data_IF_829175493070
#
_entry.id   IF_829175493070
#
_cell.length_a   1.000
_cell.length_b   1.000
_cell.length_c   1.000
_cell.angle_alpha   90.00
_cell.angle_beta   90.00
_cell.angle_gamma   90.00
#
_symmetry.space_group_name_H-M   'P 1'
#
loop_
_entity.id
_entity.type
_entity.pdbx_description
1 polymer ?
#
# COMPACT_ATOMS: atom_id res chain seq x y z
N UNK A 1 21.06 -1.67 18.42
CA UNK A 1 20.85 -0.35 18.54
C UNK A 1 19.28 -0.31 17.48
N UNK A 2 18.23 0.61 18.15
CA UNK A 2 17.28 0.13 17.21
C UNK A 2 16.89 1.09 16.22
N UNK A 3 16.13 1.38 14.73
CA UNK A 3 16.53 1.99 14.04
C UNK A 3 15.60 3.30 14.72
N UNK A 4 15.72 3.66 15.88
CA UNK A 4 14.91 4.76 16.36
C UNK A 4 15.91 5.24 16.94
N UNK A 5 16.89 4.80 17.99
CA UNK A 5 18.37 5.41 18.38
C UNK A 5 18.84 5.35 17.33
N UNK A 6 19.40 5.15 16.06
CA UNK A 6 20.07 5.40 14.89
C UNK A 6 19.73 6.71 14.50
N UNK A 7 18.18 6.94 14.01
CA UNK A 7 17.76 8.26 13.54
C UNK A 7 17.84 9.30 14.50
N UNK A 8 18.04 9.35 16.09
CA UNK A 8 18.04 9.95 16.69
C UNK A 8 19.66 11.02 16.53
N UNK A 9 20.62 9.46 16.16
CA UNK A 9 22.08 9.59 16.16
C UNK A 9 22.26 10.99 15.00
N UNK A 10 21.70 10.07 14.24
CA UNK A 10 21.88 11.01 12.75
C UNK A 10 21.28 12.34 12.77
N UNK A 11 20.18 12.25 13.10
CA UNK A 11 19.07 14.05 13.62
C UNK A 11 20.45 14.74 14.16
N UNK A 12 20.86 14.08 15.33
CA UNK A 12 21.81 15.12 16.36
C UNK A 12 23.09 15.40 15.60
N UNK A 13 24.01 14.26 14.81
CA UNK A 13 25.14 15.10 14.10
C UNK A 13 24.94 15.80 12.83
N UNK A 14 23.73 16.18 12.25
CA UNK A 14 23.26 17.10 11.40
C UNK A 14 23.01 18.37 12.07
N UNK A 15 22.24 18.14 13.17
CA UNK A 15 21.82 19.42 13.86
C UNK A 15 23.31 20.16 14.53
N UNK A 16 24.12 19.50 15.06
CA UNK A 16 25.22 19.77 15.57
C UNK A 16 26.47 20.57 14.58
N UNK A 17 26.44 19.77 13.15
CA UNK A 17 26.93 20.76 12.05
C UNK A 17 27.08 21.66 11.37
N UNK A 18 25.24 22.37 12.11
CA UNK A 18 24.59 23.16 11.57
C UNK A 18 24.67 24.43 12.41
N UNK A 19 24.94 23.89 14.09
CA UNK A 19 25.37 25.04 15.20
C UNK A 19 24.51 25.82 15.44
N UNK A 20 24.11 26.92 15.79
CA UNK A 20 23.02 27.68 16.68
C UNK A 20 22.28 28.14 15.80
N UNK A 21 21.84 28.40 14.56
CA UNK A 21 20.66 28.48 14.09
C UNK A 21 19.91 27.09 13.98
N UNK A 22 19.90 25.84 14.38
CA UNK A 22 19.84 24.82 14.57
C UNK A 22 19.12 24.19 16.04
N UNK A 23 19.50 24.91 16.70
CA UNK A 23 19.53 25.14 18.45
C UNK A 23 17.77 24.39 18.96
N UNK A 24 16.99 25.03 18.50
CA UNK A 24 15.78 24.65 18.85
C UNK A 24 14.95 23.35 18.22
N UNK A 25 15.82 23.00 17.14
CA UNK A 25 15.40 21.83 16.88
C UNK A 25 15.75 20.62 17.66
N UNK A 26 15.10 19.59 18.52
CA UNK A 26 14.79 18.20 18.93
C UNK A 26 15.32 17.29 18.07
N UNK A 27 16.34 16.25 17.81
CA UNK A 27 17.49 15.62 17.46
C UNK A 27 15.77 13.88 17.80
N UNK A 28 15.31 14.20 18.58
CA UNK A 28 14.33 13.30 19.15
C UNK A 28 12.87 13.30 18.39
N UNK A 29 12.71 14.30 18.55
CA UNK A 29 11.70 14.91 17.22
C UNK A 29 11.51 14.49 16.48
N UNK A 30 12.49 14.69 15.10
CA UNK A 30 12.96 14.22 13.97
C UNK A 30 12.94 12.78 13.59
N UNK A 31 13.63 12.22 14.96
CA UNK A 31 13.84 10.81 14.93
C UNK A 31 12.53 10.12 14.79
N UNK A 32 11.17 10.84 15.82
CA UNK A 32 10.08 10.12 15.54
C UNK A 32 9.05 10.65 14.59
N UNK A 33 9.44 11.49 13.96
CA UNK A 33 8.82 11.88 12.65
C UNK A 33 9.20 10.92 11.47
N UNK A 34 10.67 10.53 11.38
CA UNK A 34 10.87 9.60 10.19
C UNK A 34 10.29 8.39 10.74
N UNK A 35 10.16 7.82 11.98
CA UNK A 35 9.90 6.84 12.54
C UNK A 35 8.06 6.29 11.82
N UNK A 36 7.17 7.62 12.07
CA UNK A 36 6.18 7.81 11.83
C UNK A 36 6.06 7.66 10.07
N UNK A 37 7.09 7.96 9.14
CA UNK A 37 7.18 8.28 7.55
C UNK A 37 7.81 6.77 7.34
N UNK A 38 8.06 5.73 7.63
CA UNK A 38 8.69 4.69 7.40
C UNK A 38 9.15 4.82 5.67
N UNK A 39 7.58 4.70 5.63
CA UNK A 39 7.35 4.58 4.00
C UNK A 39 7.36 5.94 2.86
N UNK A 40 8.11 6.53 2.47
CA UNK A 40 8.60 7.84 2.28
C UNK A 40 7.87 8.16 0.76
N UNK A 41 7.71 6.58 -0.40
CA UNK A 41 7.10 7.12 -1.54
C UNK A 41 6.41 5.94 -1.68
N UNK A 42 5.86 5.51 -3.04
CA UNK A 42 4.98 4.41 -3.57
C UNK A 42 5.92 3.85 -3.60
N UNK A 43 6.85 3.97 -4.48
CA UNK A 43 8.06 2.83 -5.26
C UNK A 43 8.64 2.20 -3.54
N UNK A 44 8.98 2.70 -2.74
CA UNK A 44 9.59 1.64 -1.57
C UNK A 44 8.25 1.32 -0.61
N UNK A 45 6.90 1.30 -1.23
CA UNK A 45 5.87 0.16 -0.73
C UNK A 45 5.71 -0.72 -1.86
N UNK A 46 5.97 -0.11 -3.12
CA UNK A 46 5.92 -1.30 -4.05
C UNK A 46 6.81 -2.75 -4.08
N UNK A 47 8.28 -2.07 -3.71
CA UNK A 47 8.95 -3.18 -3.51
C UNK A 47 8.65 -3.81 -2.37
N UNK A 48 8.55 -3.24 -1.08
CA UNK A 48 8.47 -3.81 0.39
C UNK A 48 7.17 -4.61 0.18
N UNK A 49 6.19 -4.78 -0.74
CA UNK A 49 5.44 -5.57 -0.56
C UNK A 49 5.24 -6.28 -1.67
N UNK A 50 5.83 -6.08 -2.50
CA UNK A 50 6.00 -7.18 -3.53
C UNK A 50 7.16 -8.45 -2.71
N UNK A 51 8.55 -8.05 -1.83
CA UNK A 51 8.60 -8.92 -1.23
C UNK A 51 7.74 -9.93 -0.26
N UNK A 52 6.96 -9.61 -0.10
CA UNK A 52 6.00 -9.68 1.21
C UNK A 52 5.10 -11.69 0.65
N UNK A 53 4.98 -10.67 -1.06
CA UNK A 53 4.21 -11.82 -1.94
C UNK A 53 4.64 -12.76 -2.42
N UNK A 54 5.72 -12.24 -2.88
CA UNK A 54 6.62 -13.40 -3.46
C UNK A 54 7.20 -14.53 -2.22
N UNK A 55 7.33 -13.93 -1.18
CA UNK A 55 7.52 -14.84 0.54
C UNK A 55 6.20 -15.72 0.75
N UNK A 56 4.98 -14.95 0.43
CA UNK A 56 3.60 -15.42 0.90
C UNK A 56 3.50 -16.90 -0.52
N UNK A 57 3.83 -16.31 -1.68
CA UNK A 57 3.89 -17.48 -2.70
C UNK A 57 4.57 -18.33 -2.56
N UNK A 58 5.91 -18.49 -2.58
CA UNK A 58 6.82 -19.15 -2.05
C UNK A 58 6.86 -19.99 -0.38
N UNK A 59 5.71 -20.04 0.20
CA UNK A 59 5.30 -20.58 1.19
C UNK A 59 3.71 -21.19 0.68
N UNK A 60 3.43 -20.53 0.56
CA UNK A 60 1.87 -21.64 -0.78
C UNK A 60 2.48 -22.73 -1.29
N UNK A 61 3.32 -22.63 -1.96
CA UNK A 61 4.24 -23.68 -3.01
C UNK A 61 4.45 -25.01 -2.21
N UNK A 62 4.99 -24.96 -0.96
CA UNK A 62 5.11 -25.75 0.13
C UNK A 62 4.72 -25.79 0.99
N UNK A 63 2.98 -25.36 1.04
CA UNK A 63 1.95 -25.70 2.02
C UNK A 63 0.54 -25.23 1.79
N UNK A 64 -0.40 -26.01 0.76
CA UNK A 64 -1.43 -25.30 0.05
C UNK A 64 -2.18 -24.75 1.25
N UNK A 65 -1.90 -24.65 2.70
CA UNK A 65 -3.00 -24.03 3.70
C UNK A 65 -2.64 -22.70 4.10
N UNK A 66 -1.14 -22.36 3.40
CA UNK A 66 -0.72 -21.09 3.92
C UNK A 66 -1.37 -20.35 2.95
N UNK A 67 -2.47 -19.92 2.36
CA UNK A 67 -2.98 -19.01 1.54
C UNK A 67 -3.06 -17.90 1.61
N UNK A 68 -3.56 -16.29 1.06
CA UNK A 68 -3.50 -15.39 1.30
C UNK A 68 -4.91 -14.71 1.36
N UNK A 69 -5.31 -13.80 1.51
CA UNK A 69 -7.06 -13.66 1.52
C UNK A 69 -6.80 -11.78 1.28
N UNK A 70 -8.15 -11.23 0.70
CA UNK A 70 -8.47 -9.71 0.12
C UNK A 70 -9.47 -9.73 0.49
N UNK A 71 -10.03 -8.55 0.68
CA UNK A 71 -11.38 -7.79 0.22
C UNK A 71 -11.24 -6.84 -0.32
N UNK A 72 -11.87 -6.33 -1.08
CA UNK A 72 -12.12 -5.12 -2.22
C UNK A 72 -12.44 -3.88 -1.36
N UNK A 73 -11.44 -2.77 -1.25
CA UNK A 73 -11.49 -1.62 -0.76
C UNK A 73 -11.77 -0.43 -1.54
N UNK A 74 -12.71 0.18 -1.82
CA UNK A 74 -13.13 1.44 -2.80
C UNK A 74 -12.98 2.74 -1.94
N UNK A 75 -11.91 3.27 -0.74
CA UNK A 75 -11.72 3.93 -0.39
C UNK A 75 -10.99 3.80 0.71
N UNK A 76 -10.16 4.66 0.80
CA UNK A 76 -8.48 4.53 1.42
C UNK A 76 -9.09 4.36 3.16
N UNK A 77 -10.21 5.16 3.80
CA UNK A 77 -10.72 4.84 4.92
C UNK A 77 -11.37 3.45 4.78
N UNK A 78 -11.72 2.58 3.87
CA UNK A 78 -12.14 1.40 3.96
C UNK A 78 -11.09 0.52 3.97
N UNK A 79 -9.96 0.77 3.58
CA UNK A 79 -9.00 -0.02 3.31
C UNK A 79 -8.08 0.19 5.12
N UNK A 80 -8.06 1.69 5.40
CA UNK A 80 -7.76 1.63 6.62
C UNK A 80 -8.20 0.41 8.10
N UNK A 81 -9.83 0.89 8.06
CA UNK A 81 -10.09 0.02 9.01
C UNK A 81 -10.36 -0.92 8.90
N UNK A 82 -10.28 -1.51 7.70
CA UNK A 82 -10.16 -3.44 7.44
C UNK A 82 -9.05 -3.94 8.34
N UNK A 83 -7.25 -2.78 8.40
CA UNK A 83 -6.55 -3.36 8.45
C UNK A 83 -6.17 -2.86 9.53
N UNK A 84 -6.69 -1.82 10.55
CA UNK A 84 -6.81 -1.77 11.92
C UNK A 84 -8.05 -3.41 12.86
N UNK A 85 -8.35 -3.14 11.94
CA UNK A 85 -9.56 -4.53 12.71
C UNK A 85 -8.74 -5.65 12.25
N UNK A 86 -8.04 -5.65 11.45
CA UNK A 86 -7.58 -7.05 11.06
C UNK A 86 -5.92 -7.26 12.35
N UNK A 87 -5.03 -6.28 12.45
CA UNK A 87 -4.25 -6.31 13.87
C UNK A 87 -5.06 -6.66 15.06
N UNK A 88 -6.12 -5.51 15.66
CA UNK A 88 -6.46 -5.49 16.63
C UNK A 88 -7.67 -7.61 17.39
N UNK A 89 -8.10 -8.07 15.97
CA UNK A 89 -8.45 -9.22 16.20
C UNK A 89 -7.64 -10.58 15.93
N UNK A 90 -6.79 -10.23 14.96
CA UNK A 90 -5.60 -11.54 14.49
C UNK A 90 -4.49 -11.29 14.75
N UNK A 91 -4.07 -9.84 15.67
CA UNK A 91 -2.36 -9.62 15.93
C UNK A 91 -1.49 -9.55 14.83
N UNK A 92 -2.02 -9.62 13.53
CA UNK A 92 -1.07 -9.74 12.57
C UNK A 92 -1.31 -9.65 11.06
N UNK A 93 -0.95 -9.16 10.32
CA UNK A 93 -1.33 -8.30 8.89
C UNK A 93 -0.89 -9.70 8.28
N UNK A 94 0.16 -11.10 8.18
CA UNK A 94 0.64 -11.93 7.53
C UNK A 94 -0.88 -12.35 6.96
N UNK A 95 -0.19 -12.24 5.26
CA UNK A 95 -1.09 -13.25 4.27
C UNK A 95 -2.62 -12.26 3.93
N UNK A 96 -2.53 -11.31 4.70
CA UNK A 96 -3.83 -10.34 4.84
C UNK A 96 -3.80 -9.45 3.35
N UNK A 97 -4.15 -9.34 2.05
CA UNK A 97 -4.08 -8.14 0.94
C UNK A 97 -5.39 -7.33 0.84
N UNK A 98 -4.62 -6.08 0.27
CA UNK A 98 -5.24 -5.05 -0.17
C UNK A 98 -6.54 -5.42 -1.97
N UNK A 99 -7.36 -5.63 -1.84
CA UNK A 99 -7.25 -5.42 -3.52
C UNK A 99 -8.37 -3.99 -3.98
N UNK A 100 -7.84 -4.05 -5.12
CA UNK A 100 -8.53 -2.65 -5.58
C UNK A 100 -9.72 -3.30 -6.74
N UNK A 101 -10.59 -2.88 -6.64
CA UNK A 101 -11.38 -3.70 -7.98
C UNK A 101 -11.64 -2.60 -9.12
N UNK A 102 -11.96 -2.96 -9.76
CA UNK A 102 -11.96 -2.19 -11.42
C UNK A 102 -13.76 -1.50 -11.12
N UNK A 103 -14.62 -2.85 -10.89
CA UNK A 103 -15.64 -2.70 -11.11
C UNK A 103 -15.63 -1.31 -9.74
N UNK A 104 -15.48 -1.40 -8.46
CA UNK A 104 -15.96 -0.49 -7.49
C UNK A 104 -15.44 1.16 -8.04
N UNK A 105 -14.02 0.99 -8.51
CA UNK A 105 -13.60 2.23 -9.15
C UNK A 105 -14.70 2.57 -10.25
N UNK A 106 -14.84 2.41 -11.50
CA UNK A 106 -16.02 2.60 -12.32
C UNK A 106 -17.33 2.90 -11.17
N UNK A 107 -18.15 2.17 -10.38
CA UNK A 107 -19.48 2.39 -9.56
C UNK A 107 -19.44 3.85 -8.99
N UNK A 108 -18.13 4.07 -8.10
CA UNK A 108 -17.82 4.95 -6.85
C UNK A 108 -16.65 5.84 -6.82
N UNK A 109 -15.73 6.11 -7.81
CA UNK A 109 -15.05 6.49 -7.96
C UNK A 109 -14.58 7.55 -9.31
N UNK A 110 -15.53 7.39 -10.38
CA UNK A 110 -15.49 8.00 -11.20
C UNK A 110 -16.12 9.49 -11.19
N UNK A 111 -15.14 10.79 -11.91
CA UNK A 111 -15.74 11.80 -11.51
C UNK A 111 -16.95 11.85 -12.39
N UNK A 112 -17.47 11.18 -13.75
CA UNK A 112 -18.53 11.21 -14.32
C UNK A 112 -20.19 10.77 -13.42
N UNK A 113 -19.82 10.28 -12.16
CA UNK A 113 -20.28 9.44 -11.26
C UNK A 113 -20.53 8.26 -11.86
N UNK A 114 -22.01 7.35 -10.84
CA UNK A 114 -21.69 5.61 -11.54
C UNK A 114 -21.92 5.53 -12.65
N UNK A 115 -20.38 4.22 -13.15
CA UNK A 115 -20.54 4.09 -14.49
C UNK A 115 -20.89 2.41 -14.23
N UNK A 116 -21.11 1.87 -15.30
CA UNK A 116 -20.85 0.28 -14.99
C UNK A 116 -19.57 -0.23 -15.81
N UNK A 117 -18.96 -1.64 -15.47
CA UNK A 117 -17.72 -1.90 -15.37
C UNK A 117 -17.15 -2.43 -16.56
N UNK A 118 -16.65 -1.07 -17.45
CA UNK A 118 -16.21 -1.23 -19.36
C UNK A 118 -15.26 -0.30 -19.20
N UNK A 119 -14.34 -0.31 -18.47
CA UNK A 119 -13.20 0.98 -18.31
C UNK A 119 -13.49 2.26 -18.73
N UNK A 120 -14.82 2.87 -18.90
CA UNK A 120 -15.35 3.87 -19.55
C UNK A 120 -14.79 5.45 -18.50
N UNK A 121 -14.40 5.03 -17.55
CA UNK A 121 -13.74 5.83 -16.22
C UNK A 121 -12.74 6.88 -16.74
N UNK A 122 -12.60 7.53 -16.24
CA UNK A 122 -11.25 8.38 -16.02
C UNK A 122 -9.81 7.30 -15.41
N UNK A 123 -8.96 6.84 -16.55
CA UNK A 123 -8.01 5.98 -16.08
C UNK A 123 -7.35 6.69 -14.64
N UNK A 124 -6.65 7.32 -14.31
CA UNK A 124 -6.52 7.95 -13.06
C UNK A 124 -7.05 7.80 -12.16
N UNK A 125 -8.35 7.31 -12.18
CA UNK A 125 -8.71 6.98 -10.71
C UNK A 125 -8.18 5.88 -10.56
N UNK A 126 -7.99 4.98 -11.00
CA UNK A 126 -7.55 3.55 -10.54
C UNK A 126 -6.04 3.77 -9.88
N UNK A 127 -5.07 4.96 -10.43
CA UNK A 127 -3.64 4.93 -9.62
C UNK A 127 -4.29 5.83 -8.41
N UNK A 128 -5.13 7.05 -8.73
CA UNK A 128 -5.56 7.60 -7.51
C UNK A 128 -5.83 7.15 -6.07
N UNK A 129 -6.77 5.92 -6.62
CA UNK A 129 -7.15 4.80 -5.03
C UNK A 129 -5.57 4.15 -4.92
N UNK A 130 -5.42 3.55 -5.29
CA UNK A 130 -4.01 2.94 -4.98
C UNK A 130 -2.85 4.04 -3.26
N UNK A 131 -2.88 5.32 -4.40
CA UNK A 131 -2.05 6.19 -3.67
C UNK A 131 -2.82 6.54 -2.03
N UNK A 132 -4.11 6.82 -2.29
CA UNK A 132 -5.18 7.09 -1.67
C UNK A 132 -5.18 5.85 -0.14
N UNK A 133 -5.46 4.31 -0.53
CA UNK A 133 -4.84 3.03 0.26
C UNK A 133 -3.86 3.58 0.91
N UNK A 134 -2.29 3.81 0.42
CA UNK A 134 -1.96 3.77 1.24
C UNK A 134 -1.45 4.89 1.77
N UNK A 135 -2.05 6.04 1.89
CA UNK A 135 -1.79 7.17 2.16
C UNK A 135 -2.63 7.01 3.53
N UNK A 136 -3.68 6.30 3.53
CA UNK A 136 -4.10 6.30 5.04
C UNK A 136 -3.60 5.15 5.95
N UNK A 137 -2.89 4.16 4.91
CA UNK A 137 -2.89 2.68 5.79
C UNK A 137 -0.85 3.68 6.49
N UNK A 138 -0.33 4.23 6.25
CA UNK A 138 0.90 4.91 6.69
C UNK A 138 0.10 6.03 7.31
N UNK A 139 -0.82 6.63 7.66
CA UNK A 139 -1.11 7.66 8.53
C UNK A 139 -2.22 6.84 10.03
N UNK A 140 -2.48 5.35 9.35
CA UNK A 140 -2.45 4.20 10.58
C UNK A 140 -1.30 4.09 11.33
N UNK A 141 0.02 4.20 10.86
CA UNK A 141 1.32 3.94 11.46
C UNK A 141 1.64 5.18 12.34
N UNK A 142 1.45 6.12 11.61
CA UNK A 142 1.75 7.40 11.94
C UNK A 142 1.32 7.47 13.18
N UNK A 143 0.13 7.24 13.08
CA UNK A 143 -1.06 7.51 14.48
C UNK A 143 -1.18 6.30 15.82
N UNK A 144 -0.50 5.26 15.23
CA UNK A 144 -0.08 4.12 16.39
C UNK A 144 0.83 4.29 17.03
N UNK A 145 2.09 4.60 16.18
CA UNK A 145 3.04 4.86 16.91
C UNK A 145 3.66 6.18 17.86
N UNK A 146 2.91 7.37 17.18
CA UNK A 146 2.73 8.63 17.33
C UNK A 146 1.89 8.56 19.29
N UNK A 147 0.90 7.46 19.17
CA UNK A 147 0.40 6.44 20.72
C UNK A 147 1.05 6.17 21.48
N UNK A 148 2.58 5.30 20.42
CA UNK A 148 3.46 4.49 21.60
C UNK A 148 4.57 5.70 21.71
N UNK A 149 4.73 6.75 21.11
CA UNK A 149 5.45 7.66 21.99
C UNK A 149 5.33 8.88 23.18
N UNK A 150 4.26 8.95 22.83
CA UNK A 150 2.92 9.43 24.10
C UNK A 150 3.19 8.72 25.69
N UNK A 151 3.22 7.21 24.91
CA UNK A 151 2.75 6.34 26.21
C UNK A 151 4.77 6.17 26.27
N UNK A 152 5.29 6.34 25.64
CA UNK A 152 7.14 6.33 25.99
C UNK A 152 7.45 7.51 27.29
N UNK A 153 7.07 9.01 26.78
CA UNK A 153 6.52 10.20 27.27
C UNK A 153 6.18 10.11 29.03
N UNK A 154 5.51 9.70 28.87
CA UNK A 154 4.44 9.13 30.30
C UNK A 154 4.92 8.28 31.22
N UNK A 155 5.40 7.12 30.58
CA UNK A 155 6.29 6.43 31.27
C UNK A 155 7.50 6.35 32.70
N UNK A 156 6.90 5.92 33.57
CA UNK A 156 8.13 6.13 34.31
C UNK A 156 9.38 4.95 33.65
N UNK A 157 10.56 5.56 34.97
CA UNK A 157 11.94 5.18 34.07
C UNK A 157 12.14 3.50 34.19
N UNK A 158 11.16 2.55 34.80
CA UNK A 158 11.15 1.11 34.67
C UNK A 158 10.48 0.59 34.07
N UNK A 159 9.59 1.34 33.11
CA UNK A 159 8.75 1.14 31.96
C UNK A 159 8.93 1.25 30.34
N UNK A 160 9.56 2.22 30.48
CA UNK A 160 10.29 2.84 29.48
C UNK A 160 10.95 1.90 28.55
N UNK A 161 11.66 0.73 28.84
CA UNK A 161 12.56 -0.23 28.32
C UNK A 161 10.92 -1.40 27.15
N UNK A 162 10.18 -1.17 27.94
CA UNK A 162 8.80 -1.91 27.59
C UNK A 162 8.04 -1.71 26.68
N UNK A 163 7.99 0.10 26.57
CA UNK A 163 7.80 0.62 25.63
C UNK A 163 7.98 0.77 24.55
N UNK A 164 9.87 1.56 24.43
CA UNK A 164 10.68 0.98 23.63
C UNK A 164 10.76 -0.37 22.52
N UNK A 165 10.32 -1.51 22.96
CA UNK A 165 10.39 -3.10 22.87
C UNK A 165 9.24 -2.63 21.91
N UNK A 166 8.02 -2.08 22.43
CA UNK A 166 6.64 -2.32 21.41
C UNK A 166 6.88 -1.12 20.10
N UNK A 167 7.78 0.17 20.31
CA UNK A 167 7.82 0.49 18.77
C UNK A 167 8.59 0.04 17.97
N UNK A 168 10.36 -0.55 18.85
CA UNK A 168 10.80 -1.27 17.74
C UNK A 168 10.10 -2.45 17.15
N UNK A 169 9.24 -3.52 17.63
CA UNK A 169 8.54 -4.47 17.17
C UNK A 169 7.07 -3.76 16.68
N UNK A 170 6.67 -2.45 16.41
CA UNK A 170 5.51 -2.26 15.53
C UNK A 170 5.17 -2.64 14.05
N UNK A 171 4.32 -3.76 13.92
CA UNK A 171 4.10 -3.83 12.65
C UNK A 171 3.52 -2.77 11.88
N UNK A 172 3.67 -2.62 10.77
CA UNK A 172 3.20 -1.80 9.44
C UNK A 172 1.39 -2.21 9.38
N UNK A 173 0.63 -1.29 8.78
CA UNK A 173 -0.60 -1.76 8.46
C UNK A 173 -0.41 -1.64 6.64
N UNK A 174 0.63 -1.53 6.20
CA UNK A 174 1.19 -2.04 4.78
C UNK A 174 1.40 -3.16 4.22
N UNK A 175 0.32 -3.63 3.89
CA UNK A 175 0.28 -4.62 3.23
C UNK A 175 0.32 -4.56 1.75
N UNK A 176 0.29 -5.97 0.53
CA UNK A 176 0.27 -6.13 -0.48
C UNK A 176 -1.08 -5.84 -1.12
N UNK A 177 -1.20 -5.15 -2.69
CA UNK A 177 -2.46 -4.71 -3.18
C UNK A 177 -1.87 -5.59 -4.15
N UNK A 178 -3.34 -6.36 -4.41
CA UNK A 178 -3.79 -6.74 -6.00
C UNK A 178 -4.56 -5.60 -7.00
N UNK A 179 -3.82 -4.84 -7.45
CA UNK A 179 -4.94 -4.20 -8.28
C UNK A 179 -5.01 -4.33 -9.62
N UNK A 180 -6.42 -4.18 -9.94
CA UNK A 180 -7.16 -4.47 -11.22
C UNK A 180 -6.72 -3.19 -12.19
N UNK A 181 -6.31 -3.49 -13.29
CA UNK A 181 -5.72 -2.49 -14.47
C UNK A 181 -6.56 -3.06 -15.65
N UNK A 182 -7.96 -3.42 -15.21
CA UNK A 182 -8.67 -4.31 -16.72
C UNK A 182 -7.97 -4.58 -17.81
N UNK A 183 -8.01 -4.60 -18.76
CA UNK A 183 -7.46 -4.92 -20.02
C UNK A 183 -6.51 -4.23 -20.00
N UNK A 184 -6.06 -2.99 -19.69
CA UNK A 184 -4.99 -2.08 -19.57
C UNK A 184 -5.35 -0.17 -20.66
N UNK A 185 -6.84 -0.50 -20.03
CA UNK A 185 -7.05 1.07 -20.53
C UNK A 185 -6.64 1.29 -22.50
N UNK A 186 -6.37 0.43 -23.06
CA UNK A 186 -5.88 0.72 -24.41
C UNK A 186 -5.28 -0.22 -24.79
N UNK A 187 -3.85 -0.10 -25.87
CA UNK A 187 -2.78 -0.64 -26.41
C UNK A 187 -1.90 -0.95 -25.46
N UNK A 188 -0.97 -1.83 -25.79
CA UNK A 188 0.22 -2.06 -24.61
C UNK A 188 1.03 -1.04 -24.48
N UNK A 189 0.93 0.24 -25.19
CA UNK A 189 2.06 1.59 -24.68
C UNK A 189 0.88 2.26 -23.58
N UNK A 190 -0.28 2.25 -23.49
CA UNK A 190 -1.37 2.79 -22.72
C UNK A 190 -1.16 2.01 -21.49
N UNK A 191 -0.78 0.45 -21.95
CA UNK A 191 -0.94 -0.36 -20.58
C UNK A 191 0.53 0.15 -19.36
N UNK A 192 1.60 0.36 -20.18
CA UNK A 192 2.75 0.40 -19.94
C UNK A 192 2.84 1.78 -19.00
N UNK A 193 2.05 2.54 -19.59
CA UNK A 193 1.90 4.11 -18.96
C UNK A 193 0.89 4.24 -17.65
N UNK A 194 -0.07 3.15 -17.38
CA UNK A 194 -0.58 3.28 -16.21
C UNK A 194 -0.61 2.16 -15.36
N UNK A 195 0.17 1.03 -15.97
CA UNK A 195 1.13 0.43 -15.14
C UNK A 195 1.94 0.78 -13.89
N UNK A 196 3.15 1.49 -14.81
CA UNK A 196 3.67 2.54 -14.07
C UNK A 196 3.20 3.52 -13.04
N UNK A 197 2.22 4.30 -13.54
CA UNK A 197 1.26 5.19 -12.35
C UNK A 197 1.06 4.54 -11.14
N UNK A 198 0.55 2.72 -10.98
CA UNK A 198 0.02 2.53 -10.71
C UNK A 198 1.20 1.77 -9.47
N UNK A 199 2.35 1.65 -10.30
CA UNK A 199 3.47 1.41 -9.43
C UNK A 199 3.97 2.37 -8.26
N UNK A 200 4.00 2.88 -9.07
CA UNK A 200 4.19 4.52 -8.30
C UNK A 200 3.55 5.02 -7.08
N UNK A 201 2.39 4.52 -7.24
CA UNK A 201 1.40 5.10 -6.28
C UNK A 201 1.41 3.72 -4.95
N UNK A 202 2.19 2.95 -5.12
CA UNK A 202 2.57 1.84 -4.57
C UNK A 202 2.10 0.35 -4.71
N UNK A 203 1.51 0.05 -5.71
CA UNK A 203 0.92 -1.24 -6.20
C UNK A 203 1.96 -2.44 -6.66
N UNK A 204 2.11 -3.42 -5.81
CA UNK A 204 2.80 -4.69 -6.05
C UNK A 204 2.58 -6.00 -7.06
N UNK A 205 1.14 -5.52 -7.23
CA UNK A 205 1.00 -6.81 -8.37
C UNK A 205 -0.83 -6.13 -9.16
N UNK A 206 -0.18 -6.50 -10.49
CA UNK A 206 -1.09 -6.19 -11.50
C UNK A 206 -2.21 -6.55 -11.69
N UNK A 207 -3.44 -6.99 -11.70
CA UNK A 207 -4.24 -7.98 -12.43
C UNK A 207 -4.55 -7.50 -13.39
N UNK A 208 -3.88 -8.09 -15.12
CA UNK A 208 -5.08 -7.97 -16.09
C UNK A 208 -5.85 -8.85 -17.18
N UNK A 209 -6.68 -8.20 -17.78
CA UNK A 209 -7.15 -9.64 -18.63
C UNK A 209 -7.06 -9.32 -19.80
N UNK A 210 -7.61 -10.65 -20.63
CA UNK A 210 -7.42 -10.86 -22.15
C UNK A 210 -8.72 -10.18 -22.46
N UNK A 211 -9.81 -9.63 -22.00
CA UNK A 211 -10.89 -8.86 -23.25
C UNK A 211 -10.57 -7.47 -23.64
N UNK A 212 -11.34 -7.78 -24.23
CA UNK A 212 -11.32 -6.46 -25.62
C UNK A 212 -11.47 -5.26 -24.67
N UNK A 213 -10.76 -4.29 -24.28
CA UNK A 213 -10.70 -2.86 -23.69
C UNK A 213 -11.77 -2.13 -23.74
N UNK A 214 -12.59 -1.87 -25.41
CA UNK A 214 -13.86 -1.09 -25.22
C UNK A 214 -15.29 -1.96 -25.32
N UNK A 215 -14.87 -3.15 -25.62
CA UNK A 215 -16.20 -3.90 -25.28
C UNK A 215 -16.06 -4.56 -24.01
N UNK A 216 -15.30 -4.21 -22.79
CA UNK A 216 -15.20 -5.24 -21.46
C UNK A 216 -16.48 -5.18 -20.61
N UNK A 217 -16.60 -6.31 -20.35
CA UNK A 217 -17.84 -6.48 -19.17
C UNK A 217 -17.01 -6.98 -18.34
N UNK A 218 -18.26 -7.04 -17.21
CA UNK A 218 -17.75 -7.08 -16.01
C UNK A 218 -17.49 -9.11 -16.15
N UNK A 219 -17.00 -9.74 -15.52
CA UNK A 219 -16.83 -11.27 -15.69
C UNK A 219 -17.63 -12.26 -15.50
N UNK A 220 -19.09 -11.76 -15.03
CA UNK A 220 -20.40 -12.12 -14.45
C UNK A 220 -21.13 -12.13 -15.83
N UNK A 221 -20.71 -11.25 -16.64
CA UNK A 221 -22.05 -11.02 -17.54
C UNK A 221 -21.87 -11.70 -19.07
N UNK A 222 -22.72 -11.97 -19.81
CA UNK A 222 -22.81 -13.11 -20.91
C UNK A 222 -22.56 -11.91 -22.11
N UNK A 223 -21.51 -12.36 -23.17
CA UNK A 223 -21.52 -11.47 -24.23
C UNK A 223 -19.94 -10.60 -24.43
N UNK A 224 -18.95 -11.88 -23.39
CA UNK A 224 -17.46 -11.46 -23.13
C UNK A 224 -16.56 -11.62 -24.63
N UNK A 225 -15.93 -10.42 -25.09
CA UNK A 225 -15.04 -10.71 -26.47
C UNK A 225 -13.71 -10.42 -25.71
N UNK A 226 -12.97 -11.76 -25.97
CA UNK A 226 -11.26 -12.26 -26.20
C UNK A 226 -10.53 -11.40 -27.04
N UNK A 227 -9.73 -10.67 -26.94
CA UNK A 227 -8.06 -10.68 -27.74
C UNK A 227 -7.51 -11.62 -28.34
N UNK A 228 -7.16 -12.10 -29.12
CA UNK A 228 -5.73 -13.27 -29.47
C UNK A 228 -4.79 -12.91 -28.69
N UNK A 229 -4.17 -14.30 -28.49
CA UNK A 229 -3.22 -14.32 -27.29
C UNK A 229 -1.90 -13.45 -27.60
N UNK A 230 -1.41 -13.31 -28.92
CA UNK A 230 -0.58 -11.99 -28.90
C UNK A 230 -0.52 -10.76 -28.38
N UNK A 231 -1.95 -10.58 -28.84
CA UNK A 231 -2.34 -8.46 -28.44
C UNK A 231 -1.80 -8.88 -26.65
N UNK A 232 -2.83 -9.78 -26.19
CA UNK A 232 -2.50 -9.95 -24.53
C UNK A 232 -1.32 -10.04 -24.44
N UNK A 233 -0.17 -11.12 -24.42
CA UNK A 233 1.18 -11.08 -24.26
C UNK A 233 1.64 -9.69 -24.69
N UNK A 234 1.23 -8.94 -25.77
CA UNK A 234 2.12 -8.08 -25.80
C UNK A 234 1.29 -6.84 -24.24
N UNK A 235 0.89 -6.68 -23.91
CA UNK A 235 0.33 -6.25 -22.68
C UNK A 235 1.06 -6.61 -21.35
N UNK A 236 0.82 -7.82 -21.53
CA UNK A 236 2.22 -8.81 -20.50
C UNK A 236 3.62 -8.04 -19.90
N UNK A 237 3.89 -7.93 -21.34
CA UNK A 237 5.55 -7.49 -21.45
C UNK A 237 5.64 -5.88 -21.43
N UNK A 238 4.30 -5.01 -21.43
CA UNK A 238 4.38 -3.59 -21.21
C UNK A 238 4.37 -3.43 -19.58
#
# INVERSE_FOLDING_TARGET
MSAYQDDIKAAATVIEAAGSPWETISPESVARMRAQNKFKTGLEVAQYTADIMNADMAAFDKDKTKYTQSLGCWHGFVGQQKLISIKKHFGTTERKYLYLSGWMVAALRSEFGPLPDQSMHEKTSVASLVKELYTFLRQADARELGGLFRELDAAPESEKAAVQAKIDAHQTHIVPIIADIDAGFGNAEATYLMAKQMIEAGACALQIENQVADEKQCGHQDGKVTVPHADFHSKIRA
#
